data_IF_546394428335
#
_entry.id   IF_546394428335
#
_cell.length_a   1.000
_cell.length_b   1.000
_cell.length_c   1.000
_cell.angle_alpha   90.00
_cell.angle_beta   90.00
_cell.angle_gamma   90.00
#
_symmetry.space_group_name_H-M   'P 1'
#
loop_
_entity.id
_entity.type
_entity.pdbx_description
1 polymer ?
#
# COMPACT_ATOMS: atom_id res chain seq x y z
N UNK A 1 -30.40 -4.63 5.71
CA UNK A 1 -30.49 -3.82 4.60
C UNK A 1 -29.95 -3.68 3.41
N UNK A 2 -30.36 -3.81 2.21
CA UNK A 2 -29.82 -4.00 0.92
C UNK A 2 -29.42 -2.75 0.53
N UNK A 3 -27.88 -2.32 0.70
CA UNK A 3 -27.12 -1.24 -0.25
C UNK A 3 -27.01 -1.56 -1.96
N UNK A 4 -27.89 -0.49 -2.24
CA UNK A 4 -27.27 -0.29 -4.28
C UNK A 4 -27.08 0.92 -4.16
N UNK A 5 -26.01 1.47 -4.13
CA UNK A 5 -25.12 2.64 -4.59
C UNK A 5 -24.48 2.86 -6.07
N UNK A 6 -25.24 4.21 -6.55
CA UNK A 6 -24.92 3.92 -7.66
C UNK A 6 -24.24 5.23 -7.92
N UNK A 7 -23.11 6.32 -8.15
CA UNK A 7 -22.82 7.34 -8.20
C UNK A 7 -22.14 7.26 -9.74
N UNK A 8 -22.76 8.39 -10.05
CA UNK A 8 -21.84 8.62 -11.72
C UNK A 8 -21.16 10.44 -11.61
N UNK A 9 -20.29 10.40 -11.85
CA UNK A 9 -19.65 11.68 -12.11
C UNK A 9 -19.85 12.28 -11.05
N UNK A 10 -20.01 12.48 -9.51
CA UNK A 10 -19.57 12.72 -8.59
C UNK A 10 -18.62 14.04 -8.54
N UNK A 11 -18.97 15.47 -8.43
CA UNK A 11 -17.97 16.17 -8.05
C UNK A 11 -17.91 17.07 -6.67
N UNK A 12 -17.66 16.86 -5.79
CA UNK A 12 -17.90 17.55 -4.38
C UNK A 12 -16.55 18.13 -3.89
N UNK A 13 -16.63 19.54 -3.54
CA UNK A 13 -15.64 19.71 -2.40
C UNK A 13 -15.49 19.14 -0.63
N UNK A 14 -14.19 18.94 -0.33
CA UNK A 14 -14.41 18.07 1.29
C UNK A 14 -15.20 18.94 1.90
N UNK A 15 -15.17 20.40 2.06
CA UNK A 15 -16.51 20.85 2.97
C UNK A 15 -17.90 20.24 2.82
N UNK A 16 -18.27 20.10 0.84
CA UNK A 16 -19.79 19.71 0.74
C UNK A 16 -19.50 17.99 1.39
N UNK A 17 -18.65 17.49 1.45
CA UNK A 17 -18.38 15.99 1.57
C UNK A 17 -18.64 16.02 3.26
N UNK A 18 -18.33 16.71 4.34
CA UNK A 18 -18.58 16.89 5.83
C UNK A 18 -20.28 17.02 5.71
N UNK A 19 -20.51 17.19 5.15
CA UNK A 19 -22.35 17.36 5.43
C UNK A 19 -23.05 16.06 5.09
N UNK A 20 -22.38 15.04 4.25
CA UNK A 20 -22.24 13.49 4.27
C UNK A 20 -22.00 13.00 5.43
N UNK A 21 -20.59 13.03 5.61
CA UNK A 21 -19.80 12.38 6.24
C UNK A 21 -18.97 12.99 7.35
N UNK A 22 -19.85 13.73 8.40
CA UNK A 22 -19.04 14.49 9.53
C UNK A 22 -17.69 14.18 9.89
N UNK A 23 -17.27 12.61 9.82
CA UNK A 23 -16.44 12.41 10.70
C UNK A 23 -15.19 12.67 9.80
N UNK A 24 -14.91 13.06 8.36
CA UNK A 24 -13.93 14.06 7.66
C UNK A 24 -13.48 14.90 8.64
N UNK A 25 -14.10 15.81 8.76
CA UNK A 25 -13.65 16.98 9.49
C UNK A 25 -13.23 16.96 10.63
N UNK A 26 -13.22 15.93 11.39
CA UNK A 26 -12.22 15.73 12.70
C UNK A 26 -10.78 14.60 12.14
N UNK A 27 -10.78 14.19 10.63
CA UNK A 27 -9.79 13.36 10.50
C UNK A 27 -8.25 14.85 9.26
N UNK A 28 -7.37 15.24 10.75
CA UNK A 28 -6.24 16.06 10.37
C UNK A 28 -5.68 15.34 9.47
N UNK A 29 -5.61 14.13 8.72
CA UNK A 29 -4.61 13.41 7.84
C UNK A 29 -5.29 14.26 6.05
N UNK A 30 -6.20 14.35 6.34
CA UNK A 30 -7.02 15.25 4.91
C UNK A 30 -7.73 16.69 5.21
N UNK A 31 -7.21 17.48 5.91
CA UNK A 31 -7.11 18.68 6.25
C UNK A 31 -6.74 19.07 5.22
N UNK A 32 -5.34 18.76 4.28
CA UNK A 32 -4.40 19.73 3.55
C UNK A 32 -5.20 19.81 2.13
N UNK A 33 -6.40 18.74 1.86
CA UNK A 33 -7.25 18.78 0.61
C UNK A 33 -8.51 19.47 0.18
N UNK A 34 -8.28 20.55 2.05
CA UNK A 34 -9.87 21.10 1.79
C UNK A 34 -9.97 21.61 0.63
N UNK A 35 -9.30 22.33 -0.01
CA UNK A 35 -9.92 23.09 -0.80
C UNK A 35 -9.30 22.15 -2.58
N UNK A 36 -9.26 21.04 -2.42
CA UNK A 36 -9.45 20.16 -3.84
C UNK A 36 -11.11 19.56 -3.76
N UNK A 37 -11.02 18.88 -5.41
CA UNK A 37 -12.58 19.17 -5.39
C UNK A 37 -12.39 16.98 -5.44
N UNK A 38 -13.43 16.64 -5.26
CA UNK A 38 -13.29 14.85 -5.21
C UNK A 38 -14.19 14.30 -6.18
N UNK A 39 -13.89 13.79 -7.22
CA UNK A 39 -14.30 13.46 -8.15
C UNK A 39 -14.32 11.94 -7.87
N UNK A 40 -15.69 11.30 -7.88
CA UNK A 40 -16.48 10.17 -7.59
C UNK A 40 -16.64 9.50 -8.27
N UNK A 41 -16.85 8.04 -8.50
CA UNK A 41 -17.69 7.66 -9.60
C UNK A 41 -17.54 6.14 -9.01
N UNK A 42 -18.99 5.31 -8.80
CA UNK A 42 -19.04 4.30 -8.27
C UNK A 42 -19.83 3.74 -8.05
N UNK A 43 -19.98 2.14 -8.06
CA UNK A 43 -20.85 1.17 -7.86
C UNK A 43 -20.74 0.08 -6.99
N UNK A 44 -21.65 0.67 -6.26
CA UNK A 44 -21.40 -0.91 -4.84
C UNK A 44 -22.72 -1.39 -4.82
N UNK A 45 -22.95 -2.76 -4.28
CA UNK A 45 -23.99 -3.95 -4.23
C UNK A 45 -23.27 -3.91 -3.13
N UNK A 46 -25.18 -4.74 -1.79
CA UNK A 46 -24.72 -5.35 -0.71
C UNK A 46 -25.19 -4.81 0.32
N UNK A 47 -24.36 -5.43 1.50
CA UNK A 47 -25.27 -4.53 2.61
C UNK A 47 -23.97 -4.11 3.24
N UNK A 48 -24.24 -3.45 4.76
CA UNK A 48 -23.27 -3.05 5.29
C UNK A 48 -22.27 -3.97 5.85
N UNK A 49 -22.77 -4.77 6.25
CA UNK A 49 -21.95 -6.52 6.41
C UNK A 49 -20.72 -6.73 5.20
N UNK A 50 -21.43 -6.50 3.95
CA UNK A 50 -20.32 -7.55 2.82
C UNK A 50 -20.89 -6.59 1.44
N UNK A 51 -20.07 -5.73 1.56
CA UNK A 51 -20.13 -5.03 0.19
C UNK A 51 -19.13 -5.36 -1.22
N UNK A 52 -20.35 -5.46 -2.26
CA UNK A 52 -19.26 -5.93 -3.46
C UNK A 52 -18.99 -4.60 -3.88
N UNK A 53 -17.99 -3.91 -4.78
CA UNK A 53 -16.97 -2.84 -5.20
C UNK A 53 -17.75 -3.43 -7.08
N UNK A 54 -18.43 -3.25 -8.02
CA UNK A 54 -18.18 -3.50 -9.51
C UNK A 54 -17.36 -2.54 -10.08
N UNK A 55 -17.14 -0.89 -9.73
CA UNK A 55 -15.98 -0.27 -9.67
C UNK A 55 -16.05 0.83 -8.30
N UNK A 56 -15.02 1.55 -7.90
CA UNK A 56 -15.11 2.62 -7.38
C UNK A 56 -13.16 3.51 -8.13
N UNK A 57 -13.87 4.88 -8.59
CA UNK A 57 -12.93 5.50 -8.65
C UNK A 57 -12.88 6.97 -7.84
N UNK A 58 -11.99 7.34 -7.36
CA UNK A 58 -11.51 8.13 -6.59
C UNK A 58 -10.85 9.32 -7.23
N UNK A 59 -10.75 10.52 -7.43
CA UNK A 59 -9.55 11.38 -7.75
C UNK A 59 -9.89 12.65 -6.75
N UNK A 60 -8.95 13.09 -6.03
CA UNK A 60 -8.88 14.15 -5.26
C UNK A 60 -7.56 15.09 -5.09
N UNK A 61 -7.41 16.05 -5.85
CA UNK A 61 -5.64 16.67 -6.21
C UNK A 61 -4.83 15.99 -7.09
N UNK A 62 -3.58 15.35 -6.49
CA UNK A 62 -2.95 14.17 -7.11
C UNK A 62 -3.38 13.21 -7.04
N UNK A 63 -3.92 12.63 -5.85
CA UNK A 63 -4.56 11.64 -5.61
C UNK A 63 -5.53 10.59 -6.40
N UNK A 64 -5.15 9.40 -6.67
CA UNK A 64 -6.21 8.86 -7.49
C UNK A 64 -6.68 6.87 -7.14
N UNK A 65 -7.30 6.63 -6.81
CA UNK A 65 -8.03 5.65 -6.48
C UNK A 65 -8.93 4.40 -7.09
N UNK A 66 -8.60 3.52 -7.55
CA UNK A 66 -9.82 2.37 -8.55
C UNK A 66 -10.03 0.99 -7.73
N UNK A 67 -10.95 1.04 -7.45
CA UNK A 67 -11.21 -0.23 -6.89
C UNK A 67 -12.18 -0.90 -6.96
N UNK A 68 -11.87 -2.63 -7.21
CA UNK A 68 -13.23 -3.28 -7.30
C UNK A 68 -12.85 -4.54 -6.74
N UNK A 69 -14.07 -5.34 -6.66
CA UNK A 69 -13.87 -6.45 -5.36
C UNK A 69 -15.03 -6.42 -4.14
N UNK A 70 -14.64 -7.59 -3.49
CA UNK A 70 -15.43 -7.73 -2.24
C UNK A 70 -14.98 -7.69 -0.89
N UNK A 71 -15.52 -6.87 -0.11
CA UNK A 71 -15.41 -6.21 1.35
C UNK A 71 -16.39 -6.81 2.00
N UNK A 72 -16.07 -7.81 2.87
CA UNK A 72 -16.60 -8.79 4.05
C UNK A 72 -16.12 -8.19 5.42
N UNK A 73 -17.76 -8.47 5.94
CA UNK A 73 -17.42 -7.74 7.74
C UNK A 73 -17.22 -6.54 7.71
N UNK A 74 -17.75 -5.32 6.72
CA UNK A 74 -16.94 -4.05 6.54
C UNK A 74 -17.52 -3.18 8.12
N UNK A 75 -18.55 -3.74 8.93
CA UNK A 75 -18.47 -2.97 10.43
C UNK A 75 -17.89 -3.24 11.17
N UNK A 76 -16.76 -4.40 11.28
CA UNK A 76 -16.15 -5.30 12.27
C UNK A 76 -14.60 -5.23 11.62
N UNK A 77 -13.74 -3.84 11.76
CA UNK A 77 -12.45 -3.99 11.83
C UNK A 77 -11.18 -5.80 12.18
N UNK A 78 -11.58 -6.10 12.61
CA UNK A 78 -10.97 -7.63 13.34
C UNK A 78 -11.39 -8.38 12.12
N UNK A 79 -12.12 -8.58 11.79
CA UNK A 79 -13.00 -9.72 10.87
C UNK A 79 -12.80 -9.34 9.54
N UNK A 80 -12.66 -8.00 9.46
CA UNK A 80 -12.63 -7.08 7.80
C UNK A 80 -11.86 -8.17 6.69
N UNK A 81 -12.34 -8.43 5.59
CA UNK A 81 -12.05 -9.41 4.67
C UNK A 81 -11.77 -9.13 3.33
N UNK A 82 -10.97 -9.13 2.58
CA UNK A 82 -11.04 -8.20 1.05
C UNK A 82 -11.08 -9.71 0.20
N UNK A 83 -11.81 -10.03 -0.55
CA UNK A 83 -11.71 -11.05 -1.79
C UNK A 83 -11.72 -10.62 -2.87
N UNK A 84 -10.88 -11.15 -3.67
CA UNK A 84 -10.56 -10.88 -4.84
C UNK A 84 -10.74 -9.19 -4.83
N UNK A 85 -10.06 -8.71 -3.91
CA UNK A 85 -9.94 -6.85 -4.26
C UNK A 85 -9.26 -6.00 -4.55
N UNK A 86 -9.19 -6.01 -5.80
CA UNK A 86 -8.30 -5.16 -6.77
C UNK A 86 -8.34 -3.67 -6.67
N UNK A 87 -6.77 -3.34 -6.41
CA UNK A 87 -6.31 -2.15 -5.77
C UNK A 87 -5.53 -1.48 -6.45
N UNK A 88 -5.50 -0.03 -6.99
CA UNK A 88 -5.17 0.82 -8.16
C UNK A 88 -4.80 2.01 -7.99
N UNK A 89 -3.77 2.54 -6.94
CA UNK A 89 -3.46 3.49 -6.26
C UNK A 89 -2.16 4.66 -6.76
N UNK A 90 -2.19 5.78 -6.93
CA UNK A 90 -1.92 6.63 -7.37
C UNK A 90 -1.33 7.84 -6.47
N UNK A 91 -0.64 8.30 -5.65
CA UNK A 91 -0.36 9.01 -4.97
C UNK A 91 0.89 9.73 -4.44
N UNK A 92 1.04 10.50 -3.33
CA UNK A 92 2.52 11.12 -2.41
C UNK A 92 2.41 10.43 -1.38
N UNK A 93 3.66 10.28 -1.11
CA UNK A 93 4.34 9.65 0.23
C UNK A 93 3.66 10.43 1.42
N UNK A 94 3.79 11.54 1.38
CA UNK A 94 3.32 12.65 2.80
C UNK A 94 1.91 12.38 2.70
N UNK A 95 1.12 11.62 1.38
CA UNK A 95 -0.31 11.32 1.49
C UNK A 95 -0.99 10.29 2.37
N UNK A 96 0.27 8.99 2.03
CA UNK A 96 -0.14 7.78 3.15
C UNK A 96 0.72 7.75 4.55
N UNK A 97 1.71 8.71 4.43
CA UNK A 97 2.60 8.82 5.97
C UNK A 97 1.66 8.92 7.54
N UNK A 98 0.95 9.84 7.04
CA UNK A 98 -0.17 10.01 8.12
C UNK A 98 -0.61 8.43 8.44
N UNK A 99 -1.11 7.73 7.69
CA UNK A 99 -2.06 6.54 7.67
C UNK A 99 -1.15 5.18 8.13
N UNK A 100 -0.15 5.12 8.10
CA UNK A 100 1.02 4.31 8.54
C UNK A 100 1.42 4.61 9.79
N UNK A 101 1.79 3.10 10.75
CA UNK A 101 2.13 3.01 12.06
C UNK A 101 3.41 3.93 12.09
N UNK A 102 3.68 4.99 13.65
CA UNK A 102 4.48 5.76 13.31
C UNK A 102 5.70 4.66 13.79
N UNK A 103 6.66 5.50 13.11
CA UNK A 103 8.25 5.04 12.45
C UNK A 103 8.37 3.98 11.69
N UNK A 104 7.10 3.84 11.20
CA UNK A 104 7.51 2.82 9.44
C UNK A 104 8.19 3.38 8.54
N UNK A 105 8.07 5.18 8.43
CA UNK A 105 9.00 6.06 7.43
C UNK A 105 9.52 6.66 8.19
N UNK A 106 11.01 7.13 7.71
CA UNK A 106 11.46 8.29 8.07
C UNK A 106 11.16 9.33 7.47
N UNK A 107 11.59 10.83 8.26
CA UNK A 107 11.40 11.73 7.64
C UNK A 107 12.04 11.87 6.16
N UNK A 108 12.97 11.01 6.11
CA UNK A 108 14.05 11.31 4.66
C UNK A 108 13.02 10.65 3.51
N UNK A 109 11.71 9.96 4.08
CA UNK A 109 10.98 9.29 3.14
C UNK A 109 10.01 10.13 1.83
N UNK A 110 9.99 11.18 2.19
CA UNK A 110 10.12 12.67 1.16
C UNK A 110 10.29 12.35 -0.39
N UNK A 111 11.80 11.65 0.03
CA UNK A 111 12.39 11.68 -1.59
C UNK A 111 11.84 10.46 -2.23
N UNK A 112 10.90 9.92 -2.03
CA UNK A 112 10.35 8.61 -2.82
C UNK A 112 9.24 9.29 -3.51
N UNK A 113 8.37 10.50 -3.05
CA UNK A 113 7.70 11.53 -3.87
C UNK A 113 6.27 10.64 -4.24
N UNK A 114 6.33 10.34 -5.26
CA UNK A 114 4.80 10.04 -5.66
C UNK A 114 5.00 8.53 -5.67
N UNK A 115 3.83 7.98 -5.51
CA UNK A 115 3.68 6.22 -5.28
C UNK A 115 2.92 5.98 -6.20
N UNK A 116 3.09 4.34 -6.82
CA UNK A 116 2.16 4.27 -7.61
C UNK A 116 2.20 2.50 -6.86
N UNK A 117 0.65 1.90 -6.34
CA UNK A 117 0.61 0.78 -5.99
C UNK A 117 -0.65 0.02 -6.47
N UNK A 118 -0.40 -0.96 -6.94
CA UNK A 118 -1.21 -1.59 -7.58
C UNK A 118 -1.34 -3.27 -7.39
N UNK A 119 -2.82 -4.12 -7.18
CA UNK A 119 -2.56 -5.59 -6.83
C UNK A 119 -3.70 -5.70 -6.97
N UNK A 120 -3.64 -7.87 -7.01
CA UNK A 120 -5.17 -8.15 -5.98
C UNK A 120 -4.44 -9.05 -4.81
N UNK A 121 -5.68 -8.41 -3.87
CA UNK A 121 -5.56 -8.68 -2.33
C UNK A 121 -6.97 -9.34 -1.90
N UNK A 122 -5.97 -10.34 -1.33
CA UNK A 122 -7.48 -11.76 -1.10
C UNK A 122 -6.66 -12.10 0.51
N UNK A 123 -7.85 -11.69 1.61
CA UNK A 123 -7.86 -12.37 3.08
C UNK A 123 -8.08 -11.17 4.09
N UNK A 124 -7.42 -11.52 5.18
CA UNK A 124 -7.59 -10.39 6.13
C UNK A 124 -6.61 -10.32 7.52
N UNK A 125 -6.36 -9.05 8.08
CA UNK A 125 -5.38 -8.82 8.77
C UNK A 125 -4.33 -10.10 9.24
N UNK A 126 -4.92 -10.86 9.54
CA UNK A 126 -4.12 -12.25 9.74
C UNK A 126 -3.66 -12.91 8.99
N UNK A 127 -4.35 -12.86 8.14
CA UNK A 127 -3.76 -13.34 6.66
C UNK A 127 -4.04 -12.95 5.03
N UNK A 128 -3.08 -11.67 4.83
CA UNK A 128 -3.16 -11.55 3.75
C UNK A 128 -2.38 -12.05 2.39
N UNK A 129 -3.06 -12.47 1.01
CA UNK A 129 -2.58 -12.87 0.28
C UNK A 129 -2.50 -11.84 -0.92
N UNK A 130 -1.37 -11.32 -1.63
CA UNK A 130 -1.22 -10.11 -2.85
C UNK A 130 -0.50 -11.15 -4.13
N UNK A 131 -1.53 -10.85 -5.28
CA UNK A 131 -0.85 -11.11 -6.20
C UNK A 131 -0.81 -10.06 -7.72
N UNK A 132 0.47 -9.91 -7.87
CA UNK A 132 0.74 -9.17 -9.30
C UNK A 132 1.11 -7.58 -8.39
N UNK A 133 1.90 -7.52 -7.23
CA UNK A 133 1.93 -6.37 -6.32
C UNK A 133 2.62 -5.70 -6.79
N UNK A 134 2.36 -4.51 -7.64
CA UNK A 134 3.36 -3.87 -8.02
C UNK A 134 3.50 -2.21 -7.22
N UNK A 135 4.68 -1.98 -6.64
CA UNK A 135 5.05 -0.70 -6.48
C UNK A 135 6.23 -0.05 -7.11
N UNK A 136 5.81 1.10 -7.88
CA UNK A 136 6.49 1.98 -8.17
C UNK A 136 6.91 3.45 -7.34
N UNK A 137 7.58 4.42 -7.29
CA UNK A 137 8.03 5.51 -6.71
C UNK A 137 9.05 6.42 -7.88
N UNK A 138 8.33 7.34 -7.50
CA UNK A 138 9.43 8.57 -7.88
C UNK A 138 10.73 8.69 -7.92
N UNK A 139 11.05 7.78 -6.89
CA UNK A 139 12.72 7.37 -6.81
C UNK A 139 13.37 5.80 -7.35
N UNK A 140 14.09 5.80 -6.59
CA UNK A 140 14.71 4.12 -7.29
C UNK A 140 14.05 3.06 -7.29
N UNK A 141 13.11 2.83 -5.99
CA UNK A 141 12.38 2.16 -5.59
C UNK A 141 11.20 1.49 -6.29
N UNK A 142 11.19 0.18 -6.71
CA UNK A 142 10.69 -0.47 -7.62
C UNK A 142 10.19 -1.63 -7.26
N UNK A 143 9.09 -2.60 -7.62
CA UNK A 143 8.61 -3.71 -7.18
C UNK A 143 7.90 -4.47 -7.57
N UNK A 144 7.80 -5.66 -8.45
CA UNK A 144 6.98 -6.63 -8.28
C UNK A 144 7.13 -7.74 -7.33
N UNK A 145 5.92 -8.61 -6.94
CA UNK A 145 5.77 -9.32 -6.34
C UNK A 145 4.61 -10.22 -6.25
N UNK A 146 4.52 -11.40 -5.26
CA UNK A 146 3.71 -11.84 -5.24
C UNK A 146 3.90 -12.55 -3.93
N UNK A 147 2.60 -12.91 -2.80
CA UNK A 147 3.10 -13.27 -1.49
C UNK A 147 1.64 -13.63 -0.51
N UNK A 148 2.43 -13.31 0.09
CA UNK A 148 1.36 -13.46 1.89
C UNK A 148 2.09 -12.80 2.91
N UNK A 149 1.75 -12.16 3.80
CA UNK A 149 1.86 -11.70 5.02
C UNK A 149 0.93 -11.84 5.81
N UNK A 150 1.16 -12.52 7.37
CA UNK A 150 0.56 -12.81 8.19
C UNK A 150 0.81 -12.06 9.44
N UNK A 151 -0.43 -11.74 10.52
CA UNK A 151 -0.25 -10.95 11.42
C UNK A 151 0.12 -9.27 11.45
N UNK A 152 -0.68 -8.68 10.22
CA UNK A 152 0.02 -7.59 9.88
C UNK A 152 -0.52 -6.12 11.20
N UNK A 153 -1.04 -6.40 12.08
CA UNK A 153 -1.63 -5.66 12.79
C UNK A 153 -0.54 -5.80 14.16
N UNK A 154 0.06 -7.38 14.27
CA UNK A 154 1.05 -7.42 15.50
C UNK A 154 1.97 -7.91 15.07
N UNK A 155 2.66 -6.68 14.57
CA UNK A 155 4.76 -6.47 13.87
C UNK A 155 5.59 -7.63 14.96
N UNK A 156 5.35 -7.40 15.96
CA UNK A 156 6.17 -8.60 17.01
C UNK A 156 5.85 -9.96 16.49
N UNK A 157 4.81 -10.38 15.40
CA UNK A 157 4.27 -11.55 14.90
C UNK A 157 4.16 -11.44 13.22
N UNK A 158 4.60 -10.40 13.02
CA UNK A 158 4.79 -10.84 11.55
C UNK A 158 5.60 -11.77 10.89
N UNK A 159 4.78 -12.67 10.17
CA UNK A 159 5.80 -13.53 9.33
C UNK A 159 5.30 -13.00 7.46
N UNK A 160 5.98 -13.34 6.47
CA UNK A 160 6.37 -13.35 5.08
C UNK A 160 6.56 -14.37 3.99
N UNK A 161 5.83 -14.59 3.20
CA UNK A 161 6.20 -15.60 2.18
C UNK A 161 6.12 -14.65 0.75
N UNK A 162 7.56 -14.39 0.80
CA UNK A 162 7.80 -13.42 -0.79
C UNK A 162 7.82 -13.85 -1.80
N UNK A 163 7.51 -13.78 -2.78
CA UNK A 163 7.92 -14.56 -4.45
C UNK A 163 8.27 -12.99 -5.45
N UNK A 164 9.56 -12.73 -5.23
CA UNK A 164 10.24 -11.21 -5.60
C UNK A 164 10.03 -11.11 -7.00
N UNK A 165 9.59 -11.17 -7.68
CA UNK A 165 9.72 -11.62 -9.74
C UNK A 165 10.78 -9.93 -9.56
N UNK A 166 11.01 -8.34 -9.24
CA UNK A 166 11.90 -7.92 -9.21
C UNK A 166 11.83 -6.42 -8.27
N UNK A 167 12.64 -6.43 -7.15
CA UNK A 167 12.23 -5.02 -6.65
C UNK A 167 13.87 -4.68 -7.11
N UNK A 168 14.00 -3.33 -7.11
CA UNK A 168 14.82 -2.19 -7.22
C UNK A 168 15.13 -1.25 -6.51
N UNK A 169 16.53 -0.82 -5.57
CA UNK A 169 16.12 0.39 -4.77
C UNK A 169 17.92 0.85 -4.96
N UNK A 170 17.80 2.10 -3.99
CA UNK A 170 18.91 2.53 -3.71
C UNK A 170 19.59 3.14 -2.45
N UNK A 171 20.41 3.93 -2.60
CA UNK A 171 20.86 3.92 -1.06
C UNK A 171 19.96 5.20 -0.27
N UNK A 172 19.60 5.77 -1.39
CA UNK A 172 18.39 6.64 -0.98
C UNK A 172 17.27 6.57 -0.33
N UNK A 173 16.18 5.63 -0.99
CA UNK A 173 15.44 4.92 -0.54
C UNK A 173 15.22 4.20 0.39
N UNK A 174 16.65 3.00 0.75
CA UNK A 174 17.01 2.34 2.38
C UNK A 174 16.78 3.32 3.45
N UNK A 175 16.91 4.36 2.88
CA UNK A 175 16.91 5.72 3.96
C UNK A 175 15.66 5.82 4.23
N UNK A 176 14.99 5.79 3.55
CA UNK A 176 12.96 5.91 4.07
C UNK A 176 12.99 5.17 5.34
N UNK A 177 13.55 3.56 5.08
CA UNK A 177 12.89 2.71 6.05
C UNK A 177 14.29 2.72 7.38
N UNK A 178 15.37 2.86 7.06
CA UNK A 178 16.36 2.97 8.14
C UNK A 178 16.94 4.36 8.60
N UNK A 179 17.47 4.68 9.92
CA UNK A 179 18.20 5.42 10.54
C UNK A 179 19.32 6.39 10.14
N UNK A 180 19.90 4.58 10.12
CA UNK A 180 21.67 4.75 9.57
C UNK A 180 22.16 3.39 8.64
N UNK A 181 22.62 3.77 7.39
CA UNK A 181 23.15 2.77 6.81
C UNK A 181 23.99 2.28 6.70
N UNK A 182 24.45 0.82 6.99
CA UNK A 182 25.62 0.58 6.92
C UNK A 182 26.82 1.09 6.18
N UNK A 183 28.02 1.36 6.49
CA UNK A 183 28.57 1.65 5.99
C UNK A 183 29.18 1.14 4.55
N UNK A 184 28.90 -0.05 4.16
CA UNK A 184 29.12 -1.17 3.16
C UNK A 184 28.09 -0.41 1.95
N UNK A 185 26.83 -0.15 2.41
CA UNK A 185 25.70 0.12 1.46
C UNK A 185 25.84 1.67 0.95
N UNK A 186 26.36 2.58 1.79
CA UNK A 186 26.23 3.97 1.84
C UNK A 186 26.77 4.14 0.16
N UNK A 187 27.64 3.76 -0.43
CA UNK A 187 27.75 4.07 -1.76
C UNK A 187 27.14 3.20 -2.59
N UNK A 188 25.61 2.42 -2.54
CA UNK A 188 25.34 1.60 -3.40
C UNK A 188 24.66 2.86 -4.02
N UNK A 189 24.71 2.90 -5.46
CA UNK A 189 23.74 3.37 -6.28
C UNK A 189 22.12 2.88 -6.56
N UNK A 190 22.52 1.41 -6.91
CA UNK A 190 21.04 0.93 -6.89
C UNK A 190 21.87 -0.76 -6.94
N UNK A 191 20.66 -1.19 -6.35
CA UNK A 191 21.17 -3.09 -6.33
C UNK A 191 19.29 -3.38 -6.73
N UNK A 192 19.28 -4.47 -7.61
CA UNK A 192 18.09 -5.29 -7.49
C UNK A 192 18.11 -6.74 -7.39
N UNK A 193 17.05 -6.97 -6.68
CA UNK A 193 16.72 -8.18 -6.01
C UNK A 193 16.09 -9.23 -7.15
N UNK A 194 16.27 -10.46 -7.14
CA UNK A 194 14.87 -11.43 -7.76
C UNK A 194 14.85 -12.88 -6.87
N UNK A 195 14.06 -13.68 -6.75
CA UNK A 195 13.61 -14.37 -5.51
C UNK A 195 12.81 -14.80 -4.37
N UNK A 196 13.06 -15.51 -3.75
CA UNK A 196 12.18 -15.88 -2.86
C UNK A 196 12.98 -15.35 -1.27
N UNK A 197 12.11 -14.66 -0.65
CA UNK A 197 12.39 -14.52 1.15
C UNK A 197 11.31 -14.97 1.77
N UNK A 198 11.55 -15.52 3.46
CA UNK A 198 10.18 -15.69 3.75
C UNK A 198 11.02 -15.71 5.34
N UNK A 199 10.11 -15.44 6.20
CA UNK A 199 10.39 -15.96 7.59
C UNK A 199 9.52 -14.80 8.27
N UNK A 200 10.19 -13.92 10.07
CA UNK A 200 9.76 -12.95 10.32
C UNK A 200 10.63 -11.96 10.72
N UNK A 201 10.75 -10.85 11.64
CA UNK A 201 11.63 -10.00 11.90
C UNK A 201 12.72 -10.46 12.08
N UNK A 202 12.93 -11.72 12.81
CA UNK A 202 14.29 -12.13 13.43
C UNK A 202 14.68 -12.91 12.75
N UNK A 203 14.13 -14.09 12.17
CA UNK A 203 14.96 -15.20 11.15
C UNK A 203 14.10 -15.06 9.88
N UNK A 204 14.79 -15.36 8.71
CA UNK A 204 14.71 -15.46 7.44
C UNK A 204 15.54 -16.43 6.18
N UNK A 205 14.57 -16.91 5.42
CA UNK A 205 14.99 -17.28 4.73
C UNK A 205 15.48 -16.35 3.29
N UNK A 206 16.43 -16.39 2.45
CA UNK A 206 16.51 -15.84 1.06
C UNK A 206 16.83 -16.61 0.51
N UNK A 207 16.24 -16.78 -0.92
CA UNK A 207 16.42 -17.95 -2.09
C UNK A 207 16.49 -17.06 -3.38
N UNK A 208 18.23 -16.25 -3.55
CA UNK A 208 17.91 -15.12 -5.11
C UNK A 208 18.72 -14.69 -5.59
N UNK A 209 19.06 -14.07 -6.44
CA UNK A 209 19.94 -13.13 -6.81
C UNK A 209 19.96 -11.47 -6.24
N UNK A 210 20.77 -10.83 -6.11
CA UNK A 210 21.13 -9.70 -5.62
C UNK A 210 22.14 -9.19 -6.52
N UNK A 211 22.43 -8.39 -7.31
CA UNK A 211 22.86 -7.63 -8.78
C UNK A 211 23.01 -6.47 -8.36
N UNK A 212 24.37 -6.01 -8.15
CA UNK A 212 24.36 -4.21 -7.35
C UNK A 212 25.79 -3.81 -8.04
N UNK A 213 26.10 -2.50 -8.27
CA UNK A 213 27.35 -1.73 -7.99
C UNK A 213 27.98 -1.97 -6.92
N UNK A 214 27.95 -2.55 -6.47
CA UNK A 214 28.87 -3.25 -5.58
C UNK A 214 29.28 -4.60 -5.23
N UNK A 215 28.45 -5.38 -6.14
CA UNK A 215 29.05 -7.33 -6.32
C UNK A 215 27.48 -7.64 -6.84
N UNK A 216 27.70 -9.05 -7.19
CA UNK A 216 26.98 -9.73 -7.05
C UNK A 216 27.07 -10.74 -6.21
N UNK A 217 25.68 -10.84 -5.40
CA UNK A 217 25.47 -12.05 -4.85
C UNK A 217 24.14 -12.99 -4.99
N UNK A 218 24.70 -14.23 -4.76
CA UNK A 218 23.41 -15.43 -5.35
C UNK A 218 23.55 -16.27 -3.64
N UNK A 219 22.27 -16.20 -3.18
CA UNK A 219 21.88 -16.80 -1.60
C UNK A 219 20.90 -18.06 -2.21
N UNK A 220 21.29 -18.86 -0.48
CA UNK A 220 20.18 -20.22 -1.01
C UNK A 220 20.69 -20.21 0.65
N UNK A 221 19.69 -19.62 1.41
CA UNK A 221 20.29 -19.20 2.83
C UNK A 221 19.03 -19.71 3.53
#
# INVERSE_FOLDING_TARGET
QNLNVLVDSLNLSLPELTYFLPMIDTMSSIQHLKNETLQLDASLQGSLKDISIDHLFANIGQNKVQLNGNVLNVMNTDLLTLNHFYLDANTHISEIKPFLPKGTLKPSANHLGKIQLSGLLNGDFKKMKFQNLVLHTQGELDAKLNGQVENILKTDQLQYKLDIHHFTTGSKDLRAFMDTLPSQIKELKTATYSGKVSGDLYKYDVDGILKSNLGDITADL
#
